data_IF_250030130767
#
_entry.id   IF_250030130767
#
_cell.length_a   1.000
_cell.length_b   1.000
_cell.length_c   1.000
_cell.angle_alpha   90.00
_cell.angle_beta   90.00
_cell.angle_gamma   90.00
#
_symmetry.space_group_name_H-M   'P 1'
#
loop_
_entity.id
_entity.type
_entity.pdbx_description
1 polymer ?
#
# COMPACT_ATOMS: atom_id res chain seq x y z
N UNK A 1 -34.42 -39.68 -43.02
CA UNK A 1 -34.60 -38.92 -41.44
C UNK A 1 -33.94 -38.39 -40.93
N UNK A 2 -33.88 -37.29 -40.49
CA UNK A 2 -32.68 -36.35 -40.02
C UNK A 2 -32.38 -36.73 -38.74
N UNK A 3 -31.36 -37.16 -38.13
CA UNK A 3 -31.05 -37.29 -36.62
C UNK A 3 -31.54 -36.55 -35.38
N UNK A 4 -31.93 -37.06 -34.36
CA UNK A 4 -32.36 -36.38 -33.49
C UNK A 4 -31.43 -36.57 -32.66
N UNK A 5 -30.82 -34.97 -32.30
CA UNK A 5 -29.78 -34.69 -31.21
C UNK A 5 -30.32 -34.09 -29.68
N UNK A 6 -29.59 -34.11 -28.64
CA UNK A 6 -30.45 -34.21 -27.97
C UNK A 6 -29.45 -32.66 -27.31
N UNK A 7 -29.75 -31.69 -28.13
CA UNK A 7 -28.97 -30.06 -27.40
C UNK A 7 -30.36 -29.76 -26.99
N UNK A 8 -31.22 -29.12 -25.95
CA UNK A 8 -32.24 -28.31 -25.63
C UNK A 8 -31.84 -26.95 -26.62
N UNK A 9 -32.89 -26.81 -27.53
CA UNK A 9 -32.84 -25.58 -28.41
C UNK A 9 -32.53 -24.16 -27.22
N UNK A 10 -31.61 -23.34 -27.26
CA UNK A 10 -31.42 -22.58 -26.09
C UNK A 10 -32.41 -21.39 -26.21
N UNK A 11 -32.70 -21.21 -24.40
CA UNK A 11 -33.55 -20.16 -24.10
C UNK A 11 -33.48 -18.85 -24.92
N UNK A 12 -34.39 -17.99 -25.36
CA UNK A 12 -34.20 -16.98 -25.57
C UNK A 12 -33.50 -15.73 -24.40
N UNK A 13 -32.53 -15.24 -24.43
CA UNK A 13 -31.71 -14.56 -23.82
C UNK A 13 -32.81 -13.57 -23.59
N UNK A 14 -33.36 -13.40 -22.08
CA UNK A 14 -34.13 -12.29 -21.62
C UNK A 14 -33.38 -11.32 -21.92
N UNK A 15 -34.31 -10.13 -22.46
CA UNK A 15 -33.53 -8.50 -23.25
C UNK A 15 -33.71 -8.00 -21.72
N UNK A 16 -32.96 -7.95 -20.90
CA UNK A 16 -32.95 -6.57 -20.46
C UNK A 16 -33.65 -5.45 -21.16
N UNK A 17 -34.01 -4.89 -20.56
CA UNK A 17 -35.03 -3.66 -20.77
C UNK A 17 -34.17 -2.46 -19.88
N UNK A 18 -32.93 -2.55 -19.80
CA UNK A 18 -31.76 -1.42 -19.51
C UNK A 18 -32.01 0.01 -20.31
N UNK A 19 -32.42 1.03 -19.66
CA UNK A 19 -32.65 2.17 -19.73
C UNK A 19 -31.31 2.79 -20.24
N UNK A 20 -31.21 3.39 -21.34
CA UNK A 20 -29.89 3.92 -21.74
C UNK A 20 -29.40 4.94 -20.82
N UNK A 21 -28.04 5.08 -20.44
CA UNK A 21 -27.31 5.84 -19.45
C UNK A 21 -27.67 7.49 -19.78
N UNK A 22 -27.72 8.58 -18.91
CA UNK A 22 -27.79 9.66 -19.12
C UNK A 22 -26.81 10.75 -19.95
N UNK A 23 -27.02 10.88 -20.93
CA UNK A 23 -25.75 11.52 -21.75
C UNK A 23 -24.94 12.87 -20.85
N UNK A 24 -23.63 12.60 -20.86
CA UNK A 24 -22.53 13.45 -20.02
C UNK A 24 -22.51 14.80 -20.78
N UNK A 25 -23.12 15.53 -20.72
CA UNK A 25 -22.86 17.34 -21.32
C UNK A 25 -21.85 17.92 -20.07
N UNK A 26 -21.10 18.45 -21.23
CA UNK A 26 -19.94 19.06 -20.57
C UNK A 26 -20.09 20.83 -21.04
N UNK A 27 -20.07 21.70 -20.09
CA UNK A 27 -19.79 22.81 -20.38
C UNK A 27 -18.72 23.34 -20.22
N UNK A 28 -18.27 24.08 -21.21
CA UNK A 28 -17.18 24.78 -21.40
C UNK A 28 -16.68 25.61 -20.22
N UNK A 29 -15.88 25.33 -19.68
CA UNK A 29 -15.46 26.11 -18.42
C UNK A 29 -15.79 25.50 -17.22
N UNK A 30 -16.13 24.12 -17.50
CA UNK A 30 -16.58 23.77 -16.31
C UNK A 30 -15.41 21.93 -15.76
N UNK A 31 -14.56 22.28 -15.18
CA UNK A 31 -13.66 21.10 -14.53
C UNK A 31 -14.35 19.83 -14.51
N UNK A 32 -14.52 18.36 -15.18
CA UNK A 32 -15.37 17.66 -14.62
C UNK A 32 -14.74 16.81 -13.28
N UNK A 33 -13.43 17.06 -12.87
CA UNK A 33 -12.49 16.96 -11.71
C UNK A 33 -12.45 17.96 -10.66
N UNK A 34 -13.27 18.72 -11.04
CA UNK A 34 -13.18 19.90 -9.96
C UNK A 34 -13.89 19.48 -8.74
N UNK A 35 -13.08 19.36 -6.94
CA UNK A 35 -13.55 18.96 -6.29
C UNK A 35 -14.60 20.54 -5.68
N UNK A 36 -15.94 19.91 -5.67
CA UNK A 36 -16.49 20.91 -4.61
C UNK A 36 -16.06 21.42 -3.50
N UNK A 37 -15.90 22.82 -3.04
CA UNK A 37 -15.53 23.52 -2.13
C UNK A 37 -16.29 22.63 -1.00
N UNK A 38 -16.01 22.55 -0.22
CA UNK A 38 -16.62 21.83 1.47
C UNK A 38 -17.11 23.61 2.42
N UNK A 39 -18.31 23.38 2.39
CA UNK A 39 -18.32 24.21 3.38
C UNK A 39 -18.32 24.56 4.66
N UNK A 40 -18.88 23.25 5.13
CA UNK A 40 -18.54 22.62 6.41
C UNK A 40 -17.79 21.45 7.05
N UNK A 41 -16.85 21.30 7.41
CA UNK A 41 -15.82 20.10 7.94
C UNK A 41 -16.57 19.36 9.00
N UNK A 42 -17.48 19.80 9.98
CA UNK A 42 -18.00 19.21 10.97
C UNK A 42 -17.95 17.77 10.66
N UNK A 43 -18.91 17.21 10.00
CA UNK A 43 -18.73 16.20 9.44
C UNK A 43 -17.44 15.18 9.48
N UNK A 44 -17.18 15.94 8.16
CA UNK A 44 -15.80 15.36 8.17
C UNK A 44 -14.36 15.16 9.24
N UNK A 45 -14.65 16.28 9.99
CA UNK A 45 -14.38 16.05 11.12
C UNK A 45 -14.45 15.04 12.23
N UNK A 46 -15.35 14.33 12.44
CA UNK A 46 -16.36 13.67 13.37
C UNK A 46 -15.64 12.58 12.51
N UNK A 47 -15.99 12.38 11.45
CA UNK A 47 -15.69 11.01 10.62
C UNK A 47 -13.83 10.68 10.98
N UNK A 48 -13.05 11.76 10.63
CA UNK A 48 -11.83 11.89 10.87
C UNK A 48 -11.26 11.58 12.52
N UNK A 49 -11.94 11.61 13.65
CA UNK A 49 -11.82 11.49 15.08
C UNK A 49 -12.27 9.78 14.84
N UNK A 50 -13.61 9.59 14.88
CA UNK A 50 -13.77 7.98 14.31
C UNK A 50 -12.84 7.24 13.61
N UNK A 51 -12.49 7.54 12.52
CA UNK A 51 -11.01 6.85 11.76
C UNK A 51 -9.83 6.76 12.44
N UNK A 52 -9.26 7.77 13.33
CA UNK A 52 -8.23 7.77 13.89
C UNK A 52 -8.28 7.41 15.27
N UNK A 53 -9.63 8.21 16.02
CA UNK A 53 -9.51 7.42 17.14
C UNK A 53 -9.88 6.24 17.49
N UNK A 54 -8.94 5.18 18.30
CA UNK A 54 -8.98 3.81 18.22
C UNK A 54 -10.04 3.16 19.24
N UNK A 55 -11.15 3.62 19.08
CA UNK A 55 -12.40 3.66 20.00
C UNK A 55 -12.41 3.93 21.73
N UNK A 56 -11.33 4.70 22.27
CA UNK A 56 -11.22 4.81 23.53
C UNK A 56 -11.57 6.30 23.58
N UNK A 57 -12.23 6.90 24.61
CA UNK A 57 -12.56 8.44 25.21
C UNK A 57 -11.61 8.60 25.67
N UNK A 58 -10.43 8.18 26.17
CA UNK A 58 -9.51 8.52 27.27
C UNK A 58 -7.92 8.66 26.38
N UNK A 59 -7.60 9.98 26.28
CA UNK A 59 -6.47 10.65 25.96
C UNK A 59 -5.53 10.34 27.07
N UNK A 60 -4.90 9.29 27.10
CA UNK A 60 -4.03 8.96 28.09
C UNK A 60 -2.55 9.96 27.31
N UNK A 61 -2.05 11.18 27.86
CA UNK A 61 -1.03 11.93 27.88
C UNK A 61 0.19 10.95 27.61
N UNK A 62 0.33 10.95 26.50
CA UNK A 62 2.39 10.67 25.80
C UNK A 62 3.36 10.52 26.88
N UNK A 63 3.52 9.25 27.72
CA UNK A 63 4.73 9.33 28.59
C UNK A 63 6.03 9.96 28.03
N UNK A 64 6.18 10.99 28.22
CA UNK A 64 7.77 11.79 27.78
C UNK A 64 8.73 10.57 27.92
N UNK A 65 9.01 10.02 26.82
CA UNK A 65 9.96 9.14 26.44
C UNK A 65 11.57 9.72 26.67
N UNK A 66 11.62 11.25 26.81
CA UNK A 66 12.92 11.76 26.79
C UNK A 66 13.48 11.41 28.18
N UNK A 67 12.39 11.29 29.16
CA UNK A 67 13.50 10.49 30.53
C UNK A 67 13.74 9.54 30.72
N UNK A 68 13.51 8.48 29.42
CA UNK A 68 14.10 6.75 29.22
C UNK A 68 15.50 7.01 28.37
N UNK A 69 15.37 8.28 28.02
CA UNK A 69 17.00 8.41 26.72
C UNK A 69 17.97 8.99 27.55
N UNK A 70 18.53 7.60 28.54
CA UNK A 70 20.20 7.86 28.73
C UNK A 70 21.06 8.04 27.55
N UNK A 71 21.39 9.48 27.07
CA UNK A 71 22.23 9.14 25.90
C UNK A 71 22.99 8.21 25.44
N UNK A 72 23.08 7.13 24.26
CA UNK A 72 23.72 6.46 23.80
C UNK A 72 24.36 7.58 23.03
N UNK A 73 25.52 8.81 23.15
CA UNK A 73 26.25 8.85 22.18
C UNK A 73 26.97 8.30 21.53
N UNK A 74 26.53 7.67 20.43
CA UNK A 74 26.96 6.77 19.53
C UNK A 74 28.55 7.56 19.29
N UNK A 75 29.60 6.77 19.36
CA UNK A 75 31.05 6.94 18.84
C UNK A 75 30.84 6.62 17.46
N UNK A 76 30.96 7.84 16.45
CA UNK A 76 31.05 7.92 15.48
C UNK A 76 31.88 6.30 14.51
N UNK A 77 31.08 5.53 14.35
CA UNK A 77 31.88 4.14 13.25
C UNK A 77 32.97 4.95 12.59
N UNK A 78 34.03 4.76 12.82
CA UNK A 78 35.42 4.81 12.33
C UNK A 78 34.89 4.27 10.73
N UNK A 79 35.04 4.84 10.04
CA UNK A 79 34.38 4.32 7.85
C UNK A 79 35.72 3.40 7.92
N UNK A 80 35.27 2.27 7.62
CA UNK A 80 35.90 1.56 6.62
C UNK A 80 36.16 2.05 5.12
N UNK A 81 36.50 2.43 4.01
CA UNK A 81 36.71 2.74 2.70
C UNK A 81 37.00 1.35 2.37
N UNK A 82 35.54 1.84 0.74
CA UNK A 82 35.42 0.19 0.50
C UNK A 82 36.26 -0.58 -0.61
N UNK A 83 35.91 -2.14 -0.13
CA UNK A 83 36.58 -3.23 -0.92
C UNK A 83 36.16 -4.50 -1.02
N UNK A 84 35.68 -5.45 -1.90
CA UNK A 84 34.68 -6.58 -1.86
C UNK A 84 33.17 -6.32 -2.37
N UNK A 85 32.84 -6.35 -3.15
CA UNK A 85 32.06 -7.34 -4.15
C UNK A 85 32.33 -8.51 -3.18
N UNK A 86 31.77 -9.69 -2.79
CA UNK A 86 31.15 -10.82 -3.52
C UNK A 86 29.63 -10.78 -3.35
N UNK A 87 29.30 -11.08 -4.45
CA UNK A 87 28.42 -12.82 -5.16
C UNK A 87 27.42 -12.91 -3.71
N UNK A 88 26.09 -13.06 -3.56
CA UNK A 88 24.88 -13.77 -3.50
C UNK A 88 25.65 -15.28 -2.75
N UNK A 89 25.53 -15.65 -1.68
CA UNK A 89 25.59 -16.47 -0.98
C UNK A 89 23.80 -16.65 -0.09
N UNK A 90 23.36 -17.46 -0.64
CA UNK A 90 22.39 -18.63 -0.01
C UNK A 90 21.98 -18.79 1.47
N UNK A 91 20.52 -18.47 1.76
CA UNK A 91 19.79 -19.02 2.46
C UNK A 91 20.39 -19.37 4.27
N UNK A 92 20.61 -17.84 4.87
CA UNK A 92 20.58 -18.40 6.26
C UNK A 92 18.74 -17.97 6.61
N UNK A 93 18.30 -18.66 7.24
CA UNK A 93 17.09 -18.48 8.02
C UNK A 93 16.83 -17.18 8.75
N UNK A 94 17.01 -16.17 8.04
CA UNK A 94 17.15 -14.72 9.36
C UNK A 94 15.31 -14.94 8.71
N UNK A 95 14.42 -15.02 9.34
CA UNK A 95 13.00 -14.05 9.13
C UNK A 95 13.00 -12.76 8.61
N UNK A 96 13.50 -12.44 8.15
CA UNK A 96 12.66 -11.17 7.70
C UNK A 96 11.68 -11.61 6.79
N UNK A 97 11.15 -9.87 6.51
CA UNK A 97 9.62 -9.86 6.10
C UNK A 97 9.99 -8.65 5.05
N UNK A 98 8.87 -8.86 3.87
CA UNK A 98 9.41 -8.29 2.50
C UNK A 98 8.96 -6.92 2.99
N UNK A 99 9.14 -5.90 3.15
CA UNK A 99 7.94 -4.73 3.46
C UNK A 99 8.23 -3.62 2.30
N UNK A 100 6.92 -3.12 1.82
CA UNK A 100 7.19 -2.20 0.67
C UNK A 100 6.98 -0.71 0.84
N UNK A 101 7.39 0.36 0.54
CA UNK A 101 7.79 0.95 1.23
C UNK A 101 7.24 2.28 -0.02
N UNK A 102 7.28 3.50 0.33
CA UNK A 102 6.70 5.22 -0.63
C UNK A 102 7.71 5.29 -1.76
N UNK A 103 8.87 4.79 -1.81
CA UNK A 103 9.42 5.09 -2.64
C UNK A 103 9.28 3.94 -4.11
N UNK A 104 8.78 3.15 -3.95
CA UNK A 104 8.71 1.97 -4.72
C UNK A 104 9.22 0.97 -4.85
N UNK A 105 9.78 0.88 -3.86
CA UNK A 105 11.08 0.00 -3.48
C UNK A 105 10.84 -1.34 -2.14
N UNK A 106 11.31 -2.04 -1.78
CA UNK A 106 11.00 -3.38 -1.12
C UNK A 106 12.26 -3.19 -0.42
N UNK A 107 12.18 -3.38 0.89
CA UNK A 107 13.44 -3.81 2.07
C UNK A 107 13.26 -4.72 2.92
N UNK A 108 14.03 -5.11 3.07
CA UNK A 108 14.06 -6.71 4.62
C UNK A 108 14.05 -5.91 5.53
N UNK A 109 12.93 -6.13 6.28
CA UNK A 109 12.40 -6.07 7.90
C UNK A 109 12.87 -7.54 8.26
N UNK A 110 13.58 -7.23 9.25
CA UNK A 110 14.51 -7.93 10.07
C UNK A 110 13.23 -8.54 11.51
N UNK A 111 14.15 -8.77 12.26
CA UNK A 111 12.69 -9.51 13.84
C UNK A 111 13.11 -8.52 14.81
N UNK A 112 14.39 -7.75 14.47
CA UNK A 112 13.97 -7.17 15.88
C UNK A 112 13.34 -5.18 14.86
N UNK A 113 12.51 -5.57 13.61
CA UNK A 113 12.49 -4.41 13.84
C UNK A 113 13.50 -3.45 12.68
N UNK A 114 14.71 -4.23 12.75
CA UNK A 114 15.30 -3.01 12.01
C UNK A 114 15.53 -3.50 10.08
N UNK A 115 16.06 -2.44 9.31
CA UNK A 115 15.95 -2.57 8.14
C UNK A 115 16.91 -2.66 7.08
N UNK A 116 17.42 -3.51 6.26
CA UNK A 116 18.29 -3.43 5.18
C UNK A 116 18.44 -2.42 4.31
N UNK A 117 19.49 -1.42 4.38
CA UNK A 117 19.63 -0.12 3.36
C UNK A 117 19.65 0.12 2.00
N UNK A 118 19.53 -1.53 1.64
CA UNK A 118 19.49 -2.15 -0.21
C UNK A 118 18.19 -1.76 -0.46
N UNK A 119 17.58 -1.14 -1.32
CA UNK A 119 16.63 -1.34 -2.09
C UNK A 119 16.73 -2.36 -2.82
N UNK A 120 15.27 -3.09 -2.71
CA UNK A 120 14.65 -3.98 -3.88
C UNK A 120 13.49 -3.70 -4.79
N UNK A 121 13.92 -4.42 -5.74
CA UNK A 121 12.29 -4.38 -6.75
C UNK A 121 11.96 -6.06 -7.21
N UNK A 122 10.49 -5.44 -6.85
CA UNK A 122 9.75 -6.91 -6.69
C UNK A 122 9.71 -7.11 -8.73
N UNK A 123 10.36 -8.10 -8.96
CA UNK A 123 10.15 -8.49 -10.43
C UNK A 123 8.44 -9.52 -10.67
N UNK A 124 8.31 -9.25 -12.19
CA UNK A 124 7.03 -9.55 -12.23
C UNK A 124 6.63 -11.38 -12.13
N UNK A 125 7.49 -12.11 -11.45
CA UNK A 125 7.96 -13.50 -11.25
C UNK A 125 7.35 -13.82 -10.03
N UNK A 126 7.56 -12.16 -8.75
CA UNK A 126 7.19 -12.52 -7.22
C UNK A 126 8.57 -12.47 -6.76
N UNK A 127 9.43 -12.90 -7.54
CA UNK A 127 10.86 -12.77 -7.01
C UNK A 127 11.72 -11.28 -6.31
N UNK A 128 12.48 -10.89 -5.40
CA UNK A 128 12.87 -9.57 -5.21
C UNK A 128 14.57 -9.61 -5.42
N UNK A 129 14.73 -8.22 -6.66
CA UNK A 129 16.32 -8.34 -7.41
C UNK A 129 16.69 -6.77 -6.74
N UNK A 130 17.89 -6.82 -6.17
CA UNK A 130 18.39 -5.27 -5.40
C UNK A 130 18.14 -4.33 -6.41
N UNK A 131 18.18 -3.67 -6.20
CA UNK A 131 18.21 -2.40 -7.08
C UNK A 131 19.38 -1.47 -6.97
N UNK A 132 20.13 -1.98 -8.45
CA UNK A 132 21.74 -1.18 -9.01
C UNK A 132 21.48 0.16 -10.11
#
# INVERSE_FOLDING_TARGET
MAPIWPFKKKEPVAELDEAPPAPVVYKRGEDPNARKPVTSDQHAYKDALALFGGGSDTVEAATDQAAKYDGVTGESPAVPEPDASPAQEPVAETTFTWVHHTDGYHYKQHADGSFDATPHVKNGDGTYAPYS
#
